data_IF_384786960759
#
_entry.id   IF_384786960759
#
_cell.length_a   1.000
_cell.length_b   1.000
_cell.length_c   1.000
_cell.angle_alpha   90.00
_cell.angle_beta   90.00
_cell.angle_gamma   90.00
#
_symmetry.space_group_name_H-M   'P 1'
#
loop_
_entity.id
_entity.type
_entity.pdbx_description
1 polymer ?
#
# COMPACT_ATOMS: atom_id res chain seq x y z
N UNK A 1 16.50 35.89 54.55
CA UNK A 1 15.64 35.04 53.05
C UNK A 1 16.30 34.54 52.49
N UNK A 2 15.93 33.21 52.84
CA UNK A 2 16.93 31.88 51.72
C UNK A 2 16.13 31.94 50.70
N UNK A 3 17.37 31.27 49.22
CA UNK A 3 17.89 30.46 48.89
C UNK A 3 17.08 30.01 47.88
N UNK A 4 17.53 30.45 46.16
CA UNK A 4 17.68 29.40 45.05
C UNK A 4 17.05 28.44 45.19
N UNK A 5 16.37 27.99 43.63
CA UNK A 5 16.65 26.66 42.93
C UNK A 5 15.87 26.66 41.69
N UNK A 6 16.58 26.70 40.42
CA UNK A 6 16.37 25.25 39.28
C UNK A 6 15.75 25.59 38.54
N UNK A 7 15.77 25.51 37.27
CA UNK A 7 16.16 24.74 36.43
C UNK A 7 15.57 23.31 36.43
N UNK A 8 14.74 22.76 35.39
CA UNK A 8 14.80 21.92 34.39
C UNK A 8 14.15 22.22 33.08
N UNK A 9 14.94 22.04 32.47
CA UNK A 9 14.42 21.98 30.50
C UNK A 9 13.78 20.62 30.45
N UNK A 10 12.43 20.57 30.45
CA UNK A 10 11.83 19.39 29.59
C UNK A 10 12.64 18.73 28.47
N UNK A 11 13.30 17.65 28.42
CA UNK A 11 13.95 17.31 26.90
C UNK A 11 12.17 16.27 26.94
N UNK A 12 11.61 16.21 25.97
CA UNK A 12 10.39 15.44 25.90
C UNK A 12 10.71 14.30 24.62
N UNK A 13 11.51 13.18 25.48
CA UNK A 13 11.53 12.01 24.60
C UNK A 13 10.40 11.56 24.46
N UNK A 14 9.85 12.05 23.23
CA UNK A 14 8.76 11.06 22.33
C UNK A 14 9.05 9.84 22.06
N UNK A 15 8.88 8.82 23.59
CA UNK A 15 8.46 7.47 22.81
C UNK A 15 7.62 7.21 21.42
N UNK A 16 8.37 6.98 20.17
CA UNK A 16 7.30 6.66 19.22
C UNK A 16 7.02 4.85 20.03
N UNK A 17 5.71 4.57 20.24
CA UNK A 17 5.08 3.29 20.70
C UNK A 17 3.96 3.16 19.63
N UNK A 18 4.91 1.87 17.92
CA UNK A 18 4.11 1.67 16.99
C UNK A 18 3.58 0.32 17.87
N UNK A 19 2.30 0.32 18.21
CA UNK A 19 1.67 -0.52 18.60
C UNK A 19 0.63 -1.21 17.26
N UNK A 20 0.64 -2.56 16.95
CA UNK A 20 -0.17 -2.63 16.19
C UNK A 20 -1.69 -2.15 15.17
N UNK A 21 -1.32 -1.20 14.72
CA UNK A 21 -2.72 -0.66 14.01
C UNK A 21 -3.61 -1.53 13.49
N UNK A 22 -4.88 -1.85 14.30
CA UNK A 22 -5.83 -2.56 13.89
C UNK A 22 -6.15 -2.67 12.17
N UNK A 23 -6.28 -3.43 10.88
CA UNK A 23 -6.51 -3.16 9.80
C UNK A 23 -7.14 -1.39 9.27
N UNK A 24 -6.64 -0.79 9.75
CA UNK A 24 -6.52 0.64 8.69
C UNK A 24 -5.76 0.50 7.52
N UNK A 25 -6.67 1.15 6.73
CA UNK A 25 -6.37 0.86 5.29
C UNK A 25 -4.87 1.52 4.97
N UNK A 26 -3.90 0.31 4.42
CA UNK A 26 -2.37 0.73 4.25
C UNK A 26 -2.38 1.65 3.06
N UNK A 27 -2.21 2.64 2.93
CA UNK A 27 -1.96 3.43 1.55
C UNK A 27 -0.04 2.95 0.81
N UNK A 28 -0.55 2.64 -0.18
CA UNK A 28 0.71 2.34 -1.00
C UNK A 28 0.79 3.46 -2.46
N UNK A 29 2.23 4.42 -1.80
CA UNK A 29 2.54 5.27 -3.36
C UNK A 29 2.94 4.68 -3.82
N UNK A 30 1.86 5.14 -5.38
CA UNK A 30 2.55 4.92 -6.11
C UNK A 30 3.46 6.30 -7.23
N UNK A 31 4.12 5.63 -8.31
CA UNK A 31 4.64 6.31 -9.21
C UNK A 31 4.64 6.40 -10.50
N UNK A 32 3.83 5.69 -10.48
CA UNK A 32 3.26 5.60 -12.02
C UNK A 32 2.40 3.86 -12.30
N UNK A 33 1.74 3.97 -13.21
CA UNK A 33 0.46 2.98 -13.62
C UNK A 33 0.58 3.25 -15.10
N UNK A 34 0.29 2.09 -15.71
CA UNK A 34 0.20 2.02 -17.25
C UNK A 34 -0.83 0.88 -17.86
N UNK A 35 -1.24 0.53 -18.45
CA UNK A 35 -2.52 -0.71 -19.25
C UNK A 35 -1.60 -1.55 -19.62
N UNK A 36 -1.24 -2.69 -19.55
CA UNK A 36 -0.49 -3.46 -20.72
C UNK A 36 -1.44 -4.82 -21.13
N UNK A 37 -1.20 -5.37 -22.04
CA UNK A 37 -1.23 -7.12 -21.77
C UNK A 37 -0.20 -7.87 -21.40
N UNK A 38 -0.47 -8.26 -20.47
CA UNK A 38 0.09 -9.52 -20.15
C UNK A 38 0.77 -10.75 -21.04
N UNK A 39 1.96 -10.78 -20.92
CA UNK A 39 2.94 -10.89 -22.32
C UNK A 39 2.90 -12.73 -21.81
N UNK A 40 2.64 -12.98 -20.92
CA UNK A 40 2.40 -14.90 -20.44
C UNK A 40 1.15 -15.25 -20.80
N UNK A 41 0.42 -14.41 -20.35
CA UNK A 41 -1.43 -15.00 -20.10
C UNK A 41 -2.44 -14.18 -21.33
N UNK A 42 -1.82 -12.94 -21.75
CA UNK A 42 -2.58 -12.61 -22.97
C UNK A 42 -3.75 -11.65 -22.34
N UNK A 43 -3.72 -11.77 -20.83
CA UNK A 43 -4.68 -10.82 -20.51
C UNK A 43 -4.42 -9.68 -19.96
N UNK A 44 -5.61 -8.28 -20.01
CA UNK A 44 -5.13 -7.27 -19.68
C UNK A 44 -5.23 -7.22 -18.31
N UNK A 45 -3.97 -6.05 -18.28
CA UNK A 45 -3.50 -6.10 -16.25
C UNK A 45 -2.56 -4.27 -16.44
N UNK A 46 -2.72 -3.91 -14.95
CA UNK A 46 -2.53 -3.02 -15.11
C UNK A 46 -1.43 -2.74 -14.18
N UNK A 47 0.36 -2.32 -15.07
CA UNK A 47 1.16 -2.17 -14.66
C UNK A 47 0.91 -1.17 -13.36
N UNK A 48 1.85 -1.30 -12.14
CA UNK A 48 2.02 -0.22 -11.09
C UNK A 48 3.49 -0.49 -10.43
N UNK A 49 4.05 0.91 -10.44
CA UNK A 49 5.44 1.28 -10.35
C UNK A 49 5.44 2.03 -8.42
N UNK A 50 6.16 0.97 -7.53
CA UNK A 50 6.00 2.12 -6.41
C UNK A 50 6.69 3.26 -6.00
N UNK A 51 6.52 3.67 -5.36
CA UNK A 51 7.84 4.80 -4.63
C UNK A 51 8.28 3.67 -4.01
N UNK A 52 10.08 4.19 -3.21
CA UNK A 52 10.09 3.48 -2.10
C UNK A 52 9.97 3.24 -0.60
N UNK A 53 8.91 4.32 -0.37
CA UNK A 53 7.95 4.61 0.85
C UNK A 53 7.03 3.62 0.33
N UNK A 54 6.49 3.84 -0.57
CA UNK A 54 5.47 2.68 -0.99
C UNK A 54 5.54 1.17 -1.19
N UNK A 55 7.11 0.56 -1.56
CA UNK A 55 7.68 -0.31 -1.39
C UNK A 55 7.95 -0.94 0.03
N UNK A 56 8.30 0.02 0.69
CA UNK A 56 8.70 -0.80 2.00
C UNK A 56 7.66 -1.03 3.04
N UNK A 57 6.42 0.06 2.39
CA UNK A 57 5.47 -0.37 3.54
C UNK A 57 4.79 -1.75 2.51
N UNK A 58 4.53 -2.15 1.97
CA UNK A 58 3.82 -2.80 0.94
C UNK A 58 5.34 -4.27 1.26
N UNK A 59 6.12 -4.52 1.01
CA UNK A 59 6.92 -5.41 2.41
C UNK A 59 6.29 -5.77 3.38
N UNK A 60 6.61 -4.93 4.32
CA UNK A 60 6.18 -5.01 5.58
C UNK A 60 4.80 -5.74 5.45
N UNK A 61 3.57 -5.03 4.98
CA UNK A 61 1.80 -5.26 5.07
C UNK A 61 2.34 -7.02 4.52
N UNK A 62 2.89 -6.94 3.46
CA UNK A 62 2.91 -8.13 2.70
C UNK A 62 3.36 -9.88 3.69
N UNK A 63 4.40 -9.28 4.04
CA UNK A 63 5.13 -10.40 5.01
C UNK A 63 4.36 -10.86 6.12
N UNK A 64 3.06 -10.03 7.13
CA UNK A 64 2.38 -10.07 7.94
C UNK A 64 1.11 -10.68 7.71
N UNK A 65 0.88 -10.54 6.02
CA UNK A 65 -0.49 -11.08 5.87
C UNK A 65 -0.12 -13.01 4.95
N UNK A 66 1.17 -12.81 4.79
CA UNK A 66 0.77 -14.07 3.63
C UNK A 66 -0.25 -15.53 4.36
N UNK A 67 -0.41 -16.06 2.77
CA UNK A 67 -1.76 -16.95 3.59
C UNK A 67 -3.44 -16.10 3.48
N UNK A 68 -3.18 -14.61 3.41
CA UNK A 68 -4.18 -14.19 3.45
C UNK A 68 -5.02 -13.33 2.57
N UNK A 69 -6.31 -13.43 2.27
CA UNK A 69 -6.59 -12.99 0.98
C UNK A 69 -6.87 -11.34 1.75
N UNK A 70 -6.83 -10.43 0.75
CA UNK A 70 -6.18 -8.88 0.64
C UNK A 70 -7.25 -8.34 -0.38
N UNK A 71 -8.11 -7.08 -0.14
CA UNK A 71 -8.61 -6.20 -0.96
C UNK A 71 -7.41 -5.49 -1.22
N UNK A 72 -7.73 -5.09 -2.63
CA UNK A 72 -6.67 -3.95 -3.45
C UNK A 72 -7.52 -3.34 -3.46
N UNK A 73 -7.78 -2.03 -3.00
CA UNK A 73 -8.39 -0.57 -3.43
C UNK A 73 -8.08 0.50 -4.36
N UNK A 74 -8.60 1.12 -5.19
CA UNK A 74 -8.30 2.54 -5.90
C UNK A 74 -9.25 3.20 -6.14
N UNK A 75 -9.35 4.55 -5.55
CA UNK A 75 -10.33 5.70 -5.01
C UNK A 75 -11.23 5.16 -4.13
N UNK A 76 -11.04 3.80 -2.96
CA UNK A 76 -12.43 3.43 -2.56
C UNK A 76 -12.61 2.66 -2.83
N UNK A 77 -12.96 1.78 -3.70
CA UNK A 77 -13.29 0.85 -5.11
C UNK A 77 -12.19 -0.45 -4.69
N UNK A 78 -12.90 -1.54 -4.49
CA UNK A 78 -11.96 -3.03 -4.39
C UNK A 78 -11.77 -3.31 -5.94
N UNK A 79 -10.56 -3.31 -6.06
CA UNK A 79 -10.45 -3.59 -7.74
C UNK A 79 -10.15 -4.96 -8.17
N UNK A 80 -9.93 -5.58 -7.19
CA UNK A 80 -9.31 -7.00 -6.79
C UNK A 80 -8.92 -7.70 -5.16
N UNK A 81 -9.13 -8.82 -5.12
CA UNK A 81 -8.73 -9.66 -3.98
C UNK A 81 -8.29 -10.52 -3.98
N UNK A 82 -6.57 -10.66 -4.32
CA UNK A 82 -6.13 -11.81 -4.45
C UNK A 82 -5.27 -12.44 -2.89
N UNK A 83 -4.78 -13.59 -3.00
CA UNK A 83 -4.35 -14.04 -2.07
C UNK A 83 -2.95 -13.76 -1.62
N UNK A 84 -1.94 -13.08 -0.63
CA UNK A 84 -0.46 -13.09 -0.98
C UNK A 84 0.06 -14.36 -0.77
N UNK A 85 0.65 -14.58 -1.14
CA UNK A 85 1.58 -15.65 -1.16
C UNK A 85 2.69 -15.78 -0.37
N UNK A 86 3.69 -14.99 -0.83
CA UNK A 86 5.00 -14.89 -0.25
C UNK A 86 4.72 -13.40 -0.01
N UNK A 87 5.98 -12.88 0.89
CA UNK A 87 6.37 -11.39 1.33
C UNK A 87 7.00 -10.60 -0.02
N UNK A 88 6.47 -9.57 -0.40
CA UNK A 88 6.41 -9.22 -1.69
C UNK A 88 7.47 -7.46 -1.39
N UNK A 89 8.13 -7.92 -1.62
CA UNK A 89 9.30 -6.92 -1.68
C UNK A 89 9.59 -6.75 -3.15
N UNK A 90 9.20 -5.88 -3.78
CA UNK A 90 9.32 -5.20 -5.18
C UNK A 90 8.39 -4.01 -5.38
N UNK A 91 9.42 -3.14 -6.43
CA UNK A 91 8.76 -1.66 -6.98
C UNK A 91 7.74 -2.17 -7.68
N UNK A 92 7.56 -3.12 -8.71
CA UNK A 92 6.55 -2.95 -9.85
C UNK A 92 5.68 -4.50 -9.67
N UNK A 93 4.58 -3.84 -9.85
CA UNK A 93 3.13 -4.96 -9.20
C UNK A 93 2.42 -4.84 -10.56
N UNK A 94 1.43 -6.33 -10.90
CA UNK A 94 0.63 -6.13 -11.49
C UNK A 94 -0.99 -6.35 -11.19
N UNK A 95 -2.02 -5.72 -11.35
CA UNK A 95 -3.04 -5.91 -10.88
C UNK A 95 -3.67 -6.58 -12.10
N UNK A 96 -4.25 -7.79 -11.57
CA UNK A 96 -4.23 -8.63 -12.33
C UNK A 96 -5.87 -9.01 -12.02
N UNK A 97 -6.24 -9.94 -13.32
CA UNK A 97 -8.09 -10.92 -13.06
C UNK A 97 -9.02 -9.58 -13.81
N UNK A 98 -8.14 -8.85 -14.80
CA UNK A 98 -9.61 -8.01 -15.15
C UNK A 98 -9.91 -8.32 -16.71
N UNK A 99 -11.26 -7.80 -16.93
CA UNK A 99 -11.90 -8.62 -17.86
C UNK A 99 -11.60 -7.86 -19.14
N UNK A 100 -11.49 -6.25 -19.30
CA UNK A 100 -11.07 -5.75 -20.37
C UNK A 100 -9.78 -4.85 -20.37
N UNK A 101 -9.25 -4.58 -21.38
CA UNK A 101 -8.20 -3.45 -21.48
C UNK A 101 -8.79 -1.98 -21.50
N UNK A 102 -9.84 -1.79 -21.27
CA UNK A 102 -10.75 -0.45 -21.13
C UNK A 102 -10.54 -0.55 -19.43
N UNK A 103 -11.07 -1.67 -19.23
CA UNK A 103 -11.16 -1.56 -17.27
C UNK A 103 -9.79 -0.86 -16.89
N UNK A 104 -8.37 -2.14 -17.19
CA UNK A 104 -7.16 -1.47 -16.74
C UNK A 104 -6.84 0.03 -17.24
N UNK A 105 -7.41 0.65 -18.30
CA UNK A 105 -7.15 1.99 -18.60
C UNK A 105 -7.31 2.99 -17.96
N UNK A 106 -9.09 2.51 -17.38
CA UNK A 106 -9.86 3.76 -16.30
C UNK A 106 -8.88 3.42 -15.55
N UNK A 107 -8.57 1.89 -14.33
CA UNK A 107 -8.40 1.99 -13.34
C UNK A 107 -6.54 2.80 -13.32
N UNK A 108 -5.78 2.39 -14.89
CA UNK A 108 -4.52 3.07 -14.88
C UNK A 108 -4.77 4.59 -14.86
N UNK A 109 -6.06 5.27 -14.90
CA UNK A 109 -5.87 6.74 -15.32
C UNK A 109 -6.22 7.33 -13.69
N UNK A 110 -6.89 6.60 -13.07
CA UNK A 110 -7.61 7.01 -11.49
C UNK A 110 -5.92 7.03 -10.89
N UNK A 111 -5.05 5.95 -10.91
CA UNK A 111 -3.81 6.10 -10.41
C UNK A 111 -2.87 7.08 -10.67
N UNK A 112 -2.81 7.81 -12.19
CA UNK A 112 -1.75 8.52 -12.14
C UNK A 112 -1.49 10.19 -11.71
N UNK A 113 -2.78 10.40 -10.73
CA UNK A 113 -2.98 11.65 -9.63
C UNK A 113 -1.61 11.61 -8.48
N UNK A 114 -1.23 12.99 -7.94
CA UNK A 114 -0.36 12.73 -6.75
C UNK A 114 -1.56 12.45 -5.69
N UNK A 115 -0.27 11.37 -5.34
CA UNK A 115 -1.35 10.58 -4.26
C UNK A 115 -2.36 9.64 -4.82
N UNK A 116 -2.00 9.12 -6.09
CA UNK A 116 -2.76 7.74 -6.06
C UNK A 116 -2.46 6.43 -4.74
N UNK A 117 -3.07 6.52 -4.43
CA UNK A 117 -2.56 5.16 -3.03
C UNK A 117 -3.56 4.29 -3.20
N UNK A 118 -3.19 2.94 -3.52
CA UNK A 118 -3.73 1.91 -3.57
C UNK A 118 -3.29 1.23 -2.13
N UNK A 119 -4.62 1.19 -1.46
CA UNK A 119 -4.85 0.11 -0.50
C UNK A 119 -5.04 -1.08 0.00
N UNK A 120 -4.55 -1.73 0.55
CA UNK A 120 -4.42 -3.43 0.88
C UNK A 120 -5.27 -3.20 2.53
N UNK A 121 -5.93 -4.11 2.69
CA UNK A 121 -6.63 -4.79 4.09
C UNK A 121 -7.06 -6.15 3.92
N UNK A 122 -6.76 -7.48 4.88
CA UNK A 122 -6.89 -8.21 5.09
C UNK A 122 -8.78 -8.31 4.69
N UNK A 123 -9.16 -9.50 4.09
CA UNK A 123 -10.87 -9.32 3.87
C UNK A 123 -11.28 -9.66 4.85
N UNK A 124 -12.63 -9.11 5.64
CA UNK A 124 -12.91 -9.59 6.47
C UNK A 124 -13.99 -10.90 6.41
N UNK A 125 -13.57 -11.85 7.16
CA UNK A 125 -14.65 -13.04 7.03
C UNK A 125 -15.54 -13.13 7.68
#
# INVERSE_FOLDING_TARGET
MFMLKAIVSILATTIFVAGAVAAELVPLEVMSSRPIVDPITGTPVVEITLSDDGRATFAEFSSENVGKRVDVLVDDDVVTSPVIQTPLDMRVMHISGLDTMAIATDIATRLRGKKAQVFVRPTED
#
